data_IF_238864276145
#
_entry.id   IF_238864276145
#
_cell.length_a   1.000
_cell.length_b   1.000
_cell.length_c   1.000
_cell.angle_alpha   90.00
_cell.angle_beta   90.00
_cell.angle_gamma   90.00
#
_symmetry.space_group_name_H-M   'P 1'
#
loop_
_entity.id
_entity.type
_entity.pdbx_description
1 polymer ?
#
# COMPACT_ATOMS: atom_id res chain seq x y z
N UNK A 1 -1.60 10.64 33.46
CA UNK A 1 -1.25 9.17 33.51
C UNK A 1 -3.24 8.92 33.13
N UNK A 2 -3.18 8.50 32.07
CA UNK A 2 -2.69 7.15 31.13
C UNK A 2 -3.41 7.16 29.56
N UNK A 3 -2.93 7.37 28.69
CA UNK A 3 -3.23 6.85 26.90
C UNK A 3 -3.88 5.64 27.19
N UNK A 4 -4.81 5.37 26.88
CA UNK A 4 -5.59 4.17 27.14
C UNK A 4 -5.50 3.61 25.40
N UNK A 5 -4.01 3.41 24.82
CA UNK A 5 -3.39 2.62 24.19
C UNK A 5 -4.45 1.34 23.39
N UNK A 6 -5.87 1.03 23.67
CA UNK A 6 -6.43 -0.36 23.72
C UNK A 6 -7.60 -0.19 22.64
N UNK A 7 -8.30 1.10 22.31
CA UNK A 7 -9.10 1.15 21.38
C UNK A 7 -9.09 1.46 19.88
N UNK A 8 -7.79 1.65 19.75
CA UNK A 8 -7.29 2.46 18.13
C UNK A 8 -6.86 0.64 17.07
N UNK A 9 -7.21 -0.18 17.88
CA UNK A 9 -7.28 -1.58 17.06
C UNK A 9 -8.47 -2.00 16.25
N UNK A 10 -9.46 -1.57 16.70
CA UNK A 10 -10.84 -1.41 15.71
C UNK A 10 -10.34 -1.24 13.90
N UNK A 11 -10.31 -2.36 13.24
CA UNK A 11 -10.27 -1.89 11.85
C UNK A 11 -11.49 -1.21 11.22
N UNK A 12 -12.80 -0.80 12.02
CA UNK A 12 -13.72 -0.14 11.07
C UNK A 12 -13.26 0.87 11.93
N UNK A 13 -12.68 1.79 12.97
CA UNK A 13 -12.56 2.89 13.42
C UNK A 13 -11.16 3.50 12.55
N UNK A 14 -10.54 2.53 11.84
CA UNK A 14 -9.39 2.94 11.04
C UNK A 14 -10.05 3.50 9.23
N UNK A 15 -11.05 2.29 9.37
CA UNK A 15 -11.76 2.47 8.01
C UNK A 15 -12.78 3.70 8.00
N UNK A 16 -13.58 4.02 9.37
CA UNK A 16 -14.37 5.20 9.28
C UNK A 16 -13.43 6.60 9.17
N UNK A 17 -12.26 6.71 9.63
CA UNK A 17 -11.01 7.75 9.20
C UNK A 17 -10.79 7.66 7.67
N UNK A 18 -10.75 6.62 6.92
CA UNK A 18 -10.16 6.56 5.67
C UNK A 18 -11.35 7.00 4.80
N UNK A 19 -12.76 7.67 5.05
CA UNK A 19 -13.45 7.93 3.83
C UNK A 19 -12.91 9.73 3.80
N UNK A 20 -11.71 10.29 4.76
CA UNK A 20 -11.96 11.69 4.73
C UNK A 20 -11.83 12.30 3.43
N UNK A 21 -12.39 12.77 3.00
CA UNK A 21 -12.00 13.03 1.34
C UNK A 21 -11.22 13.97 1.01
N UNK A 22 -9.56 13.57 0.46
CA UNK A 22 -8.41 13.93 -0.17
C UNK A 22 -7.34 13.50 0.76
N UNK A 23 -7.35 12.45 0.94
CA UNK A 23 -6.06 11.59 1.75
C UNK A 23 -5.74 10.24 0.83
N UNK A 24 -4.28 10.51 0.48
CA UNK A 24 -3.94 9.61 -0.65
C UNK A 24 -3.32 8.35 -0.36
N UNK A 25 -3.90 7.36 -0.63
CA UNK A 25 -2.99 5.63 0.00
C UNK A 25 -1.79 5.45 -0.34
N UNK A 26 -0.67 5.77 0.66
CA UNK A 26 0.69 5.13 0.34
C UNK A 26 0.48 3.63 0.75
N UNK A 27 1.27 2.20 -0.17
CA UNK A 27 1.71 1.29 0.18
C UNK A 27 3.37 1.02 0.71
N UNK A 28 3.46 0.53 1.42
CA UNK A 28 5.16 0.56 1.16
C UNK A 28 5.04 -0.95 0.99
N UNK A 29 6.22 -1.54 -0.15
CA UNK A 29 6.13 -2.75 -0.57
C UNK A 29 7.70 -3.10 -0.73
N UNK A 30 7.56 -4.56 -0.41
CA UNK A 30 9.11 -4.90 -0.45
C UNK A 30 8.73 -5.90 -1.64
N UNK A 31 10.23 -6.33 -2.38
CA UNK A 31 10.13 -7.05 -3.68
C UNK A 31 10.87 -8.62 -2.96
N UNK A 32 10.93 -8.55 -2.00
CA UNK A 32 12.00 -9.83 -1.62
C UNK A 32 11.52 -9.51 0.38
N UNK A 33 12.57 -10.71 1.02
CA UNK A 33 12.37 -10.86 2.64
C UNK A 33 13.43 -9.58 2.87
N UNK A 34 14.28 -8.49 2.09
CA UNK A 34 15.09 -7.61 2.47
C UNK A 34 14.07 -6.84 3.49
N UNK A 35 14.84 -5.45 4.04
CA UNK A 35 14.60 -4.59 4.83
C UNK A 35 14.21 -3.52 3.94
N UNK A 36 14.29 -3.45 2.38
CA UNK A 36 14.46 -2.62 1.77
C UNK A 36 12.58 -1.92 1.17
N UNK A 37 12.01 -1.21 1.72
CA UNK A 37 10.81 -1.04 1.65
C UNK A 37 10.34 0.46 0.16
N UNK A 38 9.48 0.16 -0.64
CA UNK A 38 8.94 1.19 -1.53
C UNK A 38 7.49 1.65 -1.19
N UNK A 39 7.61 3.22 -1.48
CA UNK A 39 6.45 3.65 -1.50
C UNK A 39 5.44 3.85 -3.06
N UNK A 40 4.45 3.12 -2.83
CA UNK A 40 3.33 3.35 -4.15
C UNK A 40 1.97 3.92 -3.94
N UNK A 41 1.39 4.43 -4.63
CA UNK A 41 0.11 5.16 -4.42
C UNK A 41 -0.73 3.98 -4.88
N UNK A 42 -1.77 3.99 -4.23
CA UNK A 42 -3.39 3.14 -5.03
C UNK A 42 -4.49 4.30 -4.16
N UNK A 43 -5.75 4.07 -5.40
CA UNK A 43 -6.64 4.22 -5.16
C UNK A 43 -7.86 3.24 -5.31
N UNK A 44 -7.24 1.95 -5.14
CA UNK A 44 -7.80 1.04 -4.78
C UNK A 44 -7.66 0.85 -2.90
N UNK A 45 -9.25 0.79 -2.17
CA UNK A 45 -8.43 0.55 -0.40
C UNK A 45 -9.24 -0.64 -0.25
N UNK A 46 -9.42 -1.73 -0.86
CA UNK A 46 -9.25 -2.95 -0.54
C UNK A 46 -8.13 -3.45 -0.35
N UNK A 47 -7.45 -3.13 -0.39
CA UNK A 47 -5.56 -3.64 -0.20
C UNK A 47 -5.44 -3.64 1.40
N UNK A 48 -4.87 -4.80 1.67
CA UNK A 48 -4.18 -4.98 3.15
C UNK A 48 -2.54 -5.11 3.10
N UNK A 49 -2.57 -4.76 4.31
CA UNK A 49 -1.44 -5.33 4.66
C UNK A 49 -0.67 -7.32 4.33
N UNK A 50 0.18 -7.23 4.10
CA UNK A 50 0.24 -8.85 3.71
C UNK A 50 -0.37 -9.03 2.34
N UNK A 51 -1.22 -8.48 1.66
CA UNK A 51 -1.73 -8.78 0.04
C UNK A 51 -0.44 -8.80 -0.98
N UNK A 52 -0.44 -9.57 -1.93
CA UNK A 52 0.40 -9.03 -3.11
C UNK A 52 -0.27 -8.44 -4.02
N UNK A 53 0.56 -7.33 -4.71
CA UNK A 53 0.15 -6.64 -5.48
C UNK A 53 0.64 -6.57 -6.81
N UNK A 54 0.69 -6.19 -8.14
CA UNK A 54 1.83 -5.89 -9.12
C UNK A 54 1.84 -4.52 -9.19
N UNK A 55 2.90 -4.01 -9.07
CA UNK A 55 3.80 -2.48 -9.60
C UNK A 55 4.55 -2.53 -10.61
N UNK A 56 4.81 -1.46 -11.34
CA UNK A 56 5.84 -1.08 -12.16
C UNK A 56 7.37 -0.64 -11.64
N UNK A 57 7.77 -1.75 -12.01
CA UNK A 57 9.82 -1.49 -11.48
C UNK A 57 10.90 -1.71 -12.49
N UNK A 58 11.49 -1.28 -12.66
CA UNK A 58 12.64 -0.98 -13.21
C UNK A 58 12.83 0.27 -14.19
N UNK A 59 13.47 0.34 -14.96
CA UNK A 59 13.35 1.35 -16.13
C UNK A 59 12.44 1.06 -17.19
N UNK A 60 12.38 -0.37 -17.43
CA UNK A 60 11.50 -0.57 -18.79
C UNK A 60 9.58 -1.06 -17.83
N UNK A 61 9.41 -0.47 -16.74
CA UNK A 61 8.56 -0.62 -15.83
C UNK A 61 7.59 -2.19 -15.86
N UNK A 62 8.24 -3.29 -16.33
CA UNK A 62 7.59 -4.30 -16.22
C UNK A 62 7.21 -4.51 -14.91
N UNK A 63 6.11 -5.32 -14.55
CA UNK A 63 5.02 -5.45 -13.33
C UNK A 63 6.04 -6.93 -12.45
N UNK A 64 6.14 -6.54 -11.78
CA UNK A 64 6.27 -7.31 -10.94
C UNK A 64 5.56 -7.57 -9.59
N UNK A 65 5.70 -8.96 -9.10
CA UNK A 65 4.72 -9.08 -7.82
C UNK A 65 5.32 -8.56 -6.85
N UNK A 66 4.84 -7.76 -5.79
CA UNK A 66 5.33 -7.33 -4.40
C UNK A 66 4.67 -7.66 -3.46
N UNK A 67 5.10 -7.99 -2.24
CA UNK A 67 4.25 -7.84 -0.84
C UNK A 67 4.14 -6.42 -0.10
N UNK A 68 2.41 -6.17 -0.05
CA UNK A 68 2.50 -4.98 1.12
C UNK A 68 2.52 -5.14 2.52
N UNK A 69 3.54 -4.31 2.73
CA UNK A 69 3.93 -4.40 4.37
C UNK A 69 3.65 -3.35 5.35
N UNK A 70 3.12 -2.62 4.56
CA UNK A 70 2.87 -1.31 5.71
C UNK A 70 2.11 -0.27 4.49
N UNK A 71 0.34 0.33 5.22
CA UNK A 71 -0.51 0.87 4.31
C UNK A 71 -0.60 2.51 5.47
N UNK A 72 -0.69 3.73 4.85
CA UNK A 72 -0.53 4.91 5.13
C UNK A 72 -1.38 5.69 4.71
N UNK A 73 -1.79 6.48 5.09
CA UNK A 73 -2.84 8.10 4.68
C UNK A 73 -2.18 9.11 4.69
N UNK A 74 -1.99 9.80 3.30
CA UNK A 74 -1.35 11.62 3.69
C UNK A 74 -2.17 12.07 2.99
N UNK A 75 -2.47 13.22 3.61
CA UNK A 75 -2.84 14.34 2.79
C UNK A 75 -1.78 14.96 1.50
N UNK A 76 -2.51 15.65 0.66
CA UNK A 76 -1.13 15.92 -0.46
C UNK A 76 0.13 16.53 0.56
N UNK A 77 -0.53 17.94 1.05
CA UNK A 77 0.75 18.49 1.72
C UNK A 77 1.74 17.37 2.67
N UNK A 78 1.74 16.69 2.97
CA UNK A 78 2.04 15.78 3.93
C UNK A 78 2.99 14.50 3.47
N UNK A 79 2.56 14.42 2.17
CA UNK A 79 3.08 13.55 1.55
C UNK A 79 4.41 13.00 1.99
N UNK A 80 5.01 11.63 2.01
CA UNK A 80 6.43 11.67 2.41
C UNK A 80 7.22 11.30 1.05
N UNK A 81 6.63 11.78 -0.54
CA UNK A 81 7.04 11.30 -1.64
C UNK A 81 6.04 12.17 -2.54
N UNK A 82 6.27 13.28 -3.42
CA UNK A 82 5.72 13.51 -4.28
C UNK A 82 4.71 12.83 -4.70
N UNK A 83 3.14 12.96 -5.17
CA UNK A 83 2.49 12.04 -5.54
C UNK A 83 2.74 11.74 -7.21
N UNK A 84 3.39 13.00 -8.10
CA UNK A 84 3.71 12.93 -9.07
C UNK A 84 4.86 12.33 -9.57
N UNK A 85 5.75 12.14 -8.71
CA UNK A 85 7.15 11.02 -9.10
C UNK A 85 6.67 9.84 -8.19
N UNK A 86 5.74 9.64 -7.39
CA UNK A 86 5.16 8.39 -6.74
C UNK A 86 4.60 7.70 -8.14
N UNK A 87 4.72 5.86 -8.08
CA UNK A 87 4.22 5.14 -8.78
C UNK A 87 3.38 4.41 -8.22
N UNK A 88 2.03 4.24 -9.05
CA UNK A 88 0.58 3.31 -8.84
C UNK A 88 0.63 2.01 -8.98
N UNK A 89 0.19 1.55 -7.76
CA UNK A 89 -0.47 -0.11 -7.59
C UNK A 89 -1.04 0.27 -8.98
N UNK A 90 -0.47 -0.96 -9.69
CA UNK A 90 -1.40 -1.33 -11.40
C UNK A 90 -3.11 -2.06 -10.43
N UNK A 91 -2.67 -3.12 -9.98
CA UNK A 91 -3.70 -4.17 -8.88
C UNK A 91 -3.41 -4.78 -8.11
N UNK A 92 -3.91 -5.61 -7.45
CA UNK A 92 -3.97 -6.54 -5.86
C UNK A 92 -3.92 -8.01 -7.46
N UNK A 93 -3.22 -9.02 -6.95
CA UNK A 93 -2.65 -10.17 -7.44
C UNK A 93 -4.20 -11.06 -7.15
N UNK A 94 -4.29 -11.73 -8.62
CA UNK A 94 -5.79 -12.41 -8.62
C UNK A 94 -4.88 -14.15 -8.13
N UNK A 95 -5.93 -15.13 -8.56
CA UNK A 95 -5.12 -16.60 -7.90
C UNK A 95 -4.45 -16.86 -9.56
N UNK A 96 -4.68 -15.73 -10.66
CA UNK A 96 -4.85 -16.65 -12.62
C UNK A 96 -2.99 -16.41 -12.24
N UNK A 97 -2.81 -15.14 -11.48
CA UNK A 97 -1.26 -14.44 -11.26
C UNK A 97 -0.40 -15.64 -11.15
N UNK A 98 -0.94 -16.56 -9.56
CA UNK A 98 -0.35 -17.91 -9.17
C UNK A 98 0.08 -19.06 -9.96
N UNK A 99 -1.38 -19.37 -10.41
CA UNK A 99 -1.50 -20.72 -11.36
C UNK A 99 0.03 -20.49 -12.22
N UNK A 100 0.29 -19.62 -12.95
CA UNK A 100 1.55 -19.06 -14.16
C UNK A 100 2.65 -19.45 -13.46
N UNK A 101 2.77 -19.48 -12.23
CA UNK A 101 4.50 -20.35 -11.92
C UNK A 101 4.56 -21.79 -11.36
N UNK A 102 3.95 -22.72 -11.91
CA UNK A 102 3.09 -24.31 -12.05
C UNK A 102 3.72 -24.83 -13.45
#
# INVERSE_FOLDING_TARGET
LFYGLGEILDPSIYNLIKRRKGEYIYCSVTFDDSYKTYYYLTDDDSIEVGDLVMVPAGKDNNLAMVKVVKIEYFQKEKVPLPINKTKKIVRKCTDEDFDSQS
#
